data_IF_524702873597
#
_entry.id   IF_524702873597
#
_cell.length_a   1.000
_cell.length_b   1.000
_cell.length_c   1.000
_cell.angle_alpha   90.00
_cell.angle_beta   90.00
_cell.angle_gamma   90.00
#
_symmetry.space_group_name_H-M   'P 1'
#
loop_
_entity.id
_entity.type
_entity.pdbx_description
1 polymer ?
#
# COMPACT_ATOMS: atom_id res chain seq x y z
N UNK A 1 -5.74 -14.70 -22.41
CA UNK A 1 -7.29 -14.15 -21.26
C UNK A 1 -7.61 -13.64 -20.46
N UNK A 2 -8.18 -12.09 -21.01
CA UNK A 2 -8.27 -11.36 -19.92
C UNK A 2 -8.53 -11.78 -18.77
N UNK A 3 -7.88 -11.07 -17.29
CA UNK A 3 -8.32 -11.58 -16.43
C UNK A 3 -9.50 -10.51 -15.84
N UNK A 4 -10.59 -10.43 -15.97
CA UNK A 4 -11.90 -9.74 -15.70
C UNK A 4 -12.16 -9.42 -13.73
N UNK A 5 -11.34 -8.24 -13.95
CA UNK A 5 -11.76 -7.34 -12.94
C UNK A 5 -11.31 -7.98 -11.21
N UNK A 6 -9.95 -8.39 -11.27
CA UNK A 6 -9.50 -8.55 -9.54
C UNK A 6 -10.03 -7.33 -8.63
N UNK A 7 -10.37 -7.22 -7.50
CA UNK A 7 -10.02 -6.41 -6.80
C UNK A 7 -9.23 -5.61 -6.55
N UNK A 8 -7.96 -5.89 -6.67
CA UNK A 8 -6.48 -4.66 -6.80
C UNK A 8 -6.57 -4.26 -8.44
N UNK A 9 -7.26 -4.47 -8.93
CA UNK A 9 -6.92 -3.69 -10.49
C UNK A 9 -8.47 -2.89 -10.59
N UNK A 10 -9.22 -2.76 -10.04
CA UNK A 10 -10.03 -2.02 -9.59
C UNK A 10 -10.10 -0.89 -8.65
N UNK A 11 -9.21 -1.05 -7.61
CA UNK A 11 -8.70 -0.43 -6.48
C UNK A 11 -7.47 0.67 -7.25
N UNK A 12 -6.84 -0.15 -8.13
CA UNK A 12 -5.58 0.00 -8.97
C UNK A 12 -5.98 1.66 -9.93
N UNK A 13 -7.29 1.28 -10.50
CA UNK A 13 -8.09 2.27 -11.16
C UNK A 13 -8.27 3.51 -10.72
N UNK A 14 -8.99 3.33 -9.26
CA UNK A 14 -9.23 4.77 -8.15
C UNK A 14 -8.04 5.39 -8.53
N UNK A 15 -6.74 5.19 -8.72
CA UNK A 15 -5.55 6.26 -8.78
C UNK A 15 -5.40 6.93 -9.96
N UNK A 16 -4.64 7.69 -10.33
CA UNK A 16 -4.08 8.45 -11.62
C UNK A 16 -2.82 7.33 -12.06
N UNK A 17 -2.85 7.07 -13.42
CA UNK A 17 -1.99 6.34 -14.02
C UNK A 17 -0.36 6.60 -13.74
N UNK A 18 0.19 7.61 -12.90
CA UNK A 18 1.30 8.00 -13.05
C UNK A 18 1.46 7.54 -11.02
N UNK A 19 0.22 7.07 -10.29
CA UNK A 19 0.63 6.67 -9.13
C UNK A 19 -0.17 5.28 -8.95
N UNK A 20 1.04 4.55 -8.44
CA UNK A 20 1.03 3.26 -7.85
C UNK A 20 0.77 3.07 -6.30
N UNK A 21 -0.91 2.95 -6.05
CA UNK A 21 -1.17 2.95 -4.49
C UNK A 21 -0.76 1.46 -4.32
N UNK A 22 0.03 0.51 -4.50
CA UNK A 22 0.42 -0.80 -3.90
C UNK A 22 1.65 -0.85 -4.11
N UNK A 23 2.25 -0.72 -2.89
CA UNK A 23 3.95 -0.82 -2.32
C UNK A 23 4.14 -2.20 -2.25
N UNK A 24 3.93 -3.21 -1.42
CA UNK A 24 3.71 -4.76 -1.59
C UNK A 24 2.74 -5.44 -1.31
N UNK A 25 2.87 -6.73 -1.78
CA UNK A 25 1.88 -7.61 -1.57
C UNK A 25 2.56 -9.26 -0.56
N UNK A 26 1.14 -9.34 0.29
CA UNK A 26 1.62 -10.77 0.80
C UNK A 26 0.28 -11.52 1.01
N UNK A 27 0.53 -12.84 0.70
CA UNK A 27 -0.26 -13.99 -0.10
C UNK A 27 0.16 -14.88 0.64
N UNK A 28 -0.56 -16.12 0.40
CA UNK A 28 -0.67 -17.16 1.20
C UNK A 28 -0.58 -18.52 -0.42
N UNK A 29 -0.84 -18.01 -1.15
CA UNK A 29 -0.99 -18.47 -2.37
C UNK A 29 -0.23 -17.82 -3.90
N UNK A 30 0.23 -19.09 -4.27
CA UNK A 30 0.36 -18.58 -5.71
C UNK A 30 -0.25 -17.41 -6.66
N UNK A 31 -1.44 -17.81 -6.62
CA UNK A 31 -2.58 -16.98 -7.22
C UNK A 31 -2.85 -15.68 -6.81
N UNK A 32 -1.92 -15.02 -5.27
CA UNK A 32 -1.67 -13.81 -5.06
C UNK A 32 -0.54 -13.11 -5.73
N UNK A 33 0.43 -14.00 -6.11
CA UNK A 33 1.54 -13.31 -6.67
C UNK A 33 1.20 -12.82 -7.76
N UNK A 34 0.17 -13.77 -8.54
CA UNK A 34 0.31 -13.06 -10.20
C UNK A 34 -1.14 -12.20 -9.64
N UNK A 35 -1.63 -12.08 -9.00
CA UNK A 35 -2.49 -10.78 -8.39
C UNK A 35 -1.33 -9.43 -8.25
N UNK A 36 -0.55 -9.54 -7.40
CA UNK A 36 0.13 -8.40 -7.34
C UNK A 36 1.27 -7.83 -8.10
N UNK A 37 1.47 -8.84 -9.51
CA UNK A 37 2.21 -8.65 -10.22
C UNK A 37 1.34 -7.55 -11.24
N UNK A 38 0.12 -8.80 -11.66
CA UNK A 38 -0.80 -8.15 -12.57
C UNK A 38 -1.18 -6.46 -12.54
N UNK A 39 -0.72 -5.54 -10.89
CA UNK A 39 -1.16 -4.38 -10.18
C UNK A 39 0.12 -3.94 -10.50
N UNK A 40 1.12 -4.02 -10.93
CA UNK A 40 2.31 -3.53 -10.99
C UNK A 40 3.12 -3.63 -9.82
N UNK A 41 3.26 -4.34 -8.75
CA UNK A 41 3.77 -4.42 -7.82
C UNK A 41 5.06 -5.09 -8.15
N UNK A 42 6.32 -4.71 -7.99
CA UNK A 42 7.70 -5.27 -8.35
C UNK A 42 8.08 -6.64 -7.46
N UNK A 43 8.67 -7.96 -8.08
CA UNK A 43 8.89 -9.10 -7.71
C UNK A 43 9.32 -9.04 -6.27
N UNK A 44 9.89 -8.45 -5.95
CA UNK A 44 11.04 -8.25 -4.63
C UNK A 44 10.33 -7.76 -3.28
N UNK A 45 8.87 -7.34 -3.68
CA UNK A 45 7.89 -7.27 -2.79
C UNK A 45 6.78 -7.44 -2.92
N UNK A 46 6.79 -8.77 -3.44
CA UNK A 46 5.98 -9.62 -2.96
C UNK A 46 6.32 -10.90 -2.41
N UNK A 47 5.28 -11.44 -1.44
CA UNK A 47 6.04 -12.04 -0.35
C UNK A 47 4.48 -13.44 0.22
N UNK A 48 5.50 -14.39 0.09
CA UNK A 48 4.16 -15.07 -0.04
C UNK A 48 4.40 -16.10 1.22
N UNK A 49 3.29 -16.40 2.42
CA UNK A 49 3.75 -16.92 3.86
C UNK A 49 3.15 -18.34 3.68
N UNK A 50 3.79 -19.05 3.92
CA UNK A 50 3.37 -20.21 4.26
C UNK A 50 2.51 -20.95 5.60
N UNK A 51 1.85 -22.16 5.69
CA UNK A 51 1.50 -22.29 6.76
C UNK A 51 2.53 -22.45 7.88
N UNK A 52 3.68 -23.00 8.36
CA UNK A 52 5.07 -23.02 8.35
C UNK A 52 5.34 -21.81 9.30
N UNK A 53 4.79 -20.51 8.79
CA UNK A 53 4.88 -18.86 9.13
C UNK A 53 6.46 -18.61 8.53
N UNK A 54 6.85 -19.47 7.51
CA UNK A 54 8.09 -18.99 7.03
C UNK A 54 7.52 -17.85 5.37
N UNK A 55 8.19 -17.23 5.33
CA UNK A 55 7.59 -15.90 4.17
C UNK A 55 9.05 -15.84 2.93
N UNK A 56 8.51 -16.04 2.06
CA UNK A 56 8.91 -16.27 0.66
C UNK A 56 9.00 -15.34 -0.12
N UNK A 57 10.01 -14.42 -0.50
CA UNK A 57 10.56 -13.34 -1.30
C UNK A 57 10.41 -13.66 -2.74
N UNK A 58 10.01 -13.12 -3.64
CA UNK A 58 10.24 -13.70 -5.42
C UNK A 58 11.31 -13.28 -5.93
N UNK A 59 12.24 -12.69 -4.86
CA UNK A 59 13.06 -11.78 -6.08
C UNK A 59 14.07 -12.59 -6.88
N UNK A 60 14.14 -12.15 -8.03
CA UNK A 60 15.39 -12.99 -9.22
C UNK A 60 16.35 -13.06 -8.94
N UNK A 61 16.73 -12.83 -7.67
CA UNK A 61 18.36 -13.70 -7.14
C UNK A 61 18.57 -14.39 -6.23
N UNK A 62 17.24 -14.59 -5.23
CA UNK A 62 17.55 -14.95 -4.04
C UNK A 62 15.80 -15.56 -3.39
N UNK A 63 15.86 -16.75 -3.04
CA UNK A 63 14.63 -16.95 -2.14
C UNK A 63 15.22 -16.51 -1.04
N UNK A 64 14.52 -15.55 -0.30
CA UNK A 64 15.05 -15.48 0.68
C UNK A 64 13.95 -15.93 2.00
N UNK A 65 13.96 -17.04 2.95
CA UNK A 65 12.88 -17.25 3.71
C UNK A 65 13.27 -16.62 4.91
N UNK A 66 12.13 -16.06 5.37
CA UNK A 66 12.01 -15.08 6.58
C UNK A 66 10.97 -16.00 7.42
N UNK A 67 10.70 -15.86 8.60
CA UNK A 67 10.16 -16.24 9.80
C UNK A 67 9.31 -15.08 9.94
N UNK A 68 7.72 -15.06 10.07
CA UNK A 68 6.76 -13.94 10.04
C UNK A 68 7.58 -13.51 11.22
N UNK A 69 8.14 -13.65 12.17
CA UNK A 69 8.49 -12.97 13.36
C UNK A 69 9.82 -11.78 12.76
N UNK A 70 10.71 -12.64 12.16
CA UNK A 70 11.63 -11.93 11.92
C UNK A 70 11.66 -11.31 10.59
N UNK A 71 10.45 -10.78 9.77
CA UNK A 71 9.95 -9.62 8.73
C UNK A 71 9.91 -8.62 9.46
N UNK A 72 9.68 -8.64 11.16
CA UNK A 72 9.46 -7.19 11.31
C UNK A 72 11.00 -6.47 11.80
N UNK A 73 12.09 -7.01 11.74
CA UNK A 73 13.04 -6.62 12.14
C UNK A 73 13.74 -6.08 10.36
N UNK A 74 13.23 -6.49 9.71
CA UNK A 74 13.12 -6.06 7.95
C UNK A 74 12.70 -4.59 7.29
N UNK A 75 11.39 -4.65 8.63
CA UNK A 75 10.26 -3.67 7.98
C UNK A 75 10.98 -2.35 7.92
N UNK A 76 11.72 -1.80 8.67
CA UNK A 76 12.58 -0.46 8.57
C UNK A 76 13.56 -0.34 7.01
N UNK A 77 14.00 -1.67 6.61
CA UNK A 77 14.75 -1.69 5.48
C UNK A 77 14.18 -2.03 4.29
N UNK A 78 12.85 -2.64 4.19
CA UNK A 78 12.10 -2.97 3.12
C UNK A 78 10.57 -1.83 3.12
N UNK A 79 9.98 -0.91 4.30
CA UNK A 79 9.43 -0.27 4.53
C UNK A 79 10.05 1.20 5.21
N UNK A 80 10.82 1.74 4.47
CA UNK A 80 10.90 3.40 5.01
C UNK A 80 10.12 3.89 5.47
N UNK A 81 10.38 4.71 6.56
CA UNK A 81 9.30 5.60 7.05
C UNK A 81 9.18 6.58 6.06
N UNK A 82 7.87 7.41 5.80
CA UNK A 82 7.84 8.02 4.66
C UNK A 82 7.91 9.18 5.43
N UNK A 83 7.92 9.79 6.67
CA UNK A 83 7.92 11.14 7.55
C UNK A 83 9.20 12.06 6.55
N UNK A 84 10.17 11.82 5.69
CA UNK A 84 10.88 12.67 4.50
C UNK A 84 10.61 13.19 3.70
N UNK A 85 9.18 13.43 3.44
CA UNK A 85 9.07 14.25 2.29
C UNK A 85 7.38 15.41 2.44
N UNK A 86 8.03 16.41 1.88
CA UNK A 86 6.55 17.48 2.32
C UNK A 86 5.38 16.79 1.66
N UNK A 87 5.17 15.83 1.07
CA UNK A 87 4.60 15.08 -0.33
C UNK A 87 3.60 14.24 0.84
N UNK A 88 3.63 14.21 2.04
CA UNK A 88 2.25 13.47 2.98
C UNK A 88 1.84 14.55 3.26
N UNK A 89 1.82 15.81 3.20
CA UNK A 89 0.76 16.92 3.68
C UNK A 89 -0.08 17.20 2.94
N UNK A 90 0.53 17.15 1.40
CA UNK A 90 -0.44 17.06 -0.01
C UNK A 90 -1.08 16.17 0.31
N UNK A 91 -0.83 15.06 0.35
CA UNK A 91 -1.78 13.45 0.02
C UNK A 91 -2.55 13.88 1.48
N UNK A 92 -2.54 14.34 2.61
CA UNK A 92 -3.89 14.22 3.69
C UNK A 92 -4.83 15.36 2.86
N UNK A 93 -4.69 15.69 1.90
CA UNK A 93 -6.04 17.24 1.52
C UNK A 93 -7.05 15.95 1.38
N UNK A 94 -7.63 15.24 1.61
CA UNK A 94 -8.98 14.39 1.33
C UNK A 94 -9.05 13.76 2.34
N UNK A 95 -9.10 13.95 3.44
CA UNK A 95 -9.89 13.65 4.57
C UNK A 95 -11.06 14.21 5.22
N UNK A 96 -11.42 14.08 6.22
CA UNK A 96 -12.58 14.22 6.85
C UNK A 96 -12.21 15.45 7.96
N UNK A 97 -10.93 15.84 7.84
CA UNK A 97 -10.31 17.29 8.47
C UNK A 97 -9.76 18.17 7.56
N UNK A 98 -9.76 18.03 6.62
CA UNK A 98 -8.99 18.80 5.52
C UNK A 98 -9.99 19.20 4.60
N UNK A 99 -10.66 18.37 3.49
CA UNK A 99 -11.32 18.77 2.76
C UNK A 99 -13.10 18.73 2.98
N UNK A 100 -13.29 17.48 3.79
CA UNK A 100 -15.15 17.76 4.19
C UNK A 100 -15.21 18.63 5.39
N UNK A 101 -14.26 19.18 6.12
CA UNK A 101 -15.09 19.93 7.10
C UNK A 101 -15.71 21.08 6.88
N UNK A 102 -16.74 21.21 7.18
CA UNK A 102 -17.69 22.20 7.02
C UNK A 102 -17.35 23.87 7.07
N UNK A 103 -17.20 24.77 6.36
CA UNK A 103 -16.67 25.80 7.06
C UNK A 103 -17.75 26.49 8.41
N UNK A 104 -16.93 26.71 9.22
CA UNK A 104 -17.36 27.24 10.66
C UNK A 104 -18.43 28.70 10.12
N UNK A 105 -19.54 28.52 10.74
CA UNK A 105 -20.24 29.40 10.57
C UNK A 105 -19.62 30.77 10.83
N UNK A 106 -19.94 32.03 10.28
CA UNK A 106 -19.45 33.35 10.40
C UNK A 106 -20.19 33.79 11.51
N UNK A 107 -19.63 33.83 12.84
CA UNK A 107 -20.20 34.59 14.09
C UNK A 107 -20.52 35.57 13.44
N UNK A 108 -21.01 36.57 13.63
CA UNK A 108 -21.65 37.89 13.65
C UNK A 108 -21.27 38.50 14.92
N UNK A 109 -20.50 39.62 14.95
CA UNK A 109 -20.13 40.25 16.39
C UNK A 109 -20.54 41.14 16.97
N UNK A 110 -22.09 40.98 16.83
CA UNK A 110 -23.41 42.35 16.88
C UNK A 110 -23.83 41.88 18.63
N UNK A 111 -23.62 40.79 18.94
CA UNK A 111 -24.20 40.64 19.99
C UNK A 111 -23.36 40.23 21.10
N UNK A 112 -22.27 41.27 21.73
CA UNK A 112 -21.49 41.65 22.62
C UNK A 112 -22.40 43.25 23.46
#
# INVERSE_FOLDING_TARGET
>A
MDVPYSTLQTIRNLFPDFWSPFYAGFGNRETDERSYRAVGVPEGKIFTINPASEVVCGCNKMSKVYTLSGINLLLDQMFPSLAKGQDLLEQEGYNSWNYWKMDLPEIDDEDV
#
